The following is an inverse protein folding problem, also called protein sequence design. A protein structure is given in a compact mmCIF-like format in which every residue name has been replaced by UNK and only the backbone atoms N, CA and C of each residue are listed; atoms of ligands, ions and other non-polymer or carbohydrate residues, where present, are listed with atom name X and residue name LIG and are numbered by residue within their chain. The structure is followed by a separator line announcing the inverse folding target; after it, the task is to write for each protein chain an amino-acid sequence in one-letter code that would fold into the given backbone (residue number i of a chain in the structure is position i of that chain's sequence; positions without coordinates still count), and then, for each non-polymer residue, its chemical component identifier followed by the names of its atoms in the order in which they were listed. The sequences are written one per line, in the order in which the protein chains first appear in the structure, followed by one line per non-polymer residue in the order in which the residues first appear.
data_IF_679858701841
#
_entry.id   IF_679858701841
#
_cell.length_a   1.000
_cell.length_b   1.000
_cell.length_c   1.000
_cell.angle_alpha   90.00
_cell.angle_beta   90.00
_cell.angle_gamma   90.00
#
_symmetry.space_group_name_H-M   'P 1'
#
loop_
_entity.id
_entity.type
_entity.pdbx_description
1 polymer ?
#
# COMPACT_ATOMS: atom_id res chain seq x y z
N UNK A 1 10.71 -4.06 32.35
CA UNK A 1 10.95 -4.41 30.44
C UNK A 1 9.74 -5.41 30.03
N UNK A 2 8.83 -4.69 29.02
CA UNK A 2 7.90 -5.58 28.50
C UNK A 2 8.11 -5.96 27.60
N UNK A 3 7.90 -7.67 27.74
CA UNK A 3 8.17 -8.86 26.81
C UNK A 3 6.58 -9.20 26.60
N UNK A 4 5.93 -8.33 25.56
CA UNK A 4 5.17 -8.52 24.55
C UNK A 4 5.93 -8.32 23.37
N UNK A 5 5.52 -9.27 22.63
CA UNK A 5 6.32 -8.74 20.85
C UNK A 5 5.12 -8.07 20.31
N UNK A 6 5.00 -6.58 19.92
CA UNK A 6 4.32 -6.05 19.52
C UNK A 6 4.06 -6.27 18.19
N UNK A 7 2.67 -7.18 17.91
CA UNK A 7 2.68 -7.20 16.69
C UNK A 7 2.75 -6.73 15.65
N UNK A 8 3.32 -7.28 14.30
CA UNK A 8 3.70 -6.63 13.40
C UNK A 8 3.14 -5.32 13.05
N UNK A 9 3.23 -4.30 12.78
CA UNK A 9 2.51 -3.09 12.38
C UNK A 9 2.09 -3.25 10.70
N UNK A 10 1.24 -3.50 11.05
CA UNK A 10 0.27 -3.65 9.63
C UNK A 10 0.99 -2.55 8.69
N UNK A 11 2.02 -3.41 7.75
CA UNK A 11 2.27 -1.77 6.82
C UNK A 11 1.31 -1.93 5.94
N UNK A 12 1.29 -0.28 5.84
CA UNK A 12 0.31 -0.15 4.93
C UNK A 12 0.41 -0.57 3.56
N UNK A 13 -0.63 -1.14 2.60
CA UNK A 13 -0.07 -1.30 1.46
C UNK A 13 0.65 -0.45 0.44
N UNK A 14 0.03 0.96 0.04
CA UNK A 14 1.20 2.14 0.53
C UNK A 14 0.88 3.01 1.41
N UNK A 15 1.47 4.23 1.84
CA UNK A 15 1.36 4.86 2.31
C UNK A 15 2.32 5.92 2.13
N UNK A 16 2.09 7.47 2.11
CA UNK A 16 2.83 8.81 1.54
C UNK A 16 2.61 9.73 2.35
N UNK A 17 3.61 11.13 2.62
CA UNK A 17 2.88 12.17 3.09
C UNK A 17 2.50 13.64 2.77
N UNK A 18 1.04 13.33 2.07
CA UNK A 18 0.43 14.44 1.26
C UNK A 18 -0.78 15.37 2.40
N UNK A 19 -0.94 16.38 1.53
CA UNK A 19 -2.03 17.12 2.40
C UNK A 19 -3.16 17.36 1.70
N UNK A 20 -4.13 17.71 2.02
CA UNK A 20 -5.27 17.83 1.18
C UNK A 20 -5.60 18.86 0.76
N UNK A 21 -6.48 19.25 -0.76
CA UNK A 21 -5.93 20.19 -1.53
C UNK A 21 -8.11 20.59 -1.29
N UNK A 22 -8.42 21.87 -0.87
CA UNK A 22 -9.50 21.99 -0.89
C UNK A 22 -9.70 22.99 -2.23
N UNK A 23 -10.76 22.41 -3.48
CA UNK A 23 -11.49 23.27 -4.66
C UNK A 23 -12.38 24.56 -4.04
N UNK A 24 -11.76 25.73 -4.44
CA UNK A 24 -12.78 26.83 -4.01
C UNK A 24 -12.64 27.76 -5.53
N UNK A 25 -13.73 27.00 -6.00
CA UNK A 25 -14.56 27.63 -7.55
C UNK A 25 -13.32 27.08 -8.02
N UNK A 26 -12.34 28.30 -8.54
CA UNK A 26 -11.68 27.65 -9.62
C UNK A 26 -9.69 28.12 -9.43
N UNK A 27 -9.84 28.05 -8.19
CA UNK A 27 -8.81 27.87 -6.92
C UNK A 27 -8.57 26.62 -6.23
N UNK A 28 -7.54 26.40 -6.12
CA UNK A 28 -6.78 24.95 -5.73
C UNK A 28 -6.22 25.53 -4.12
N UNK A 29 -6.77 25.55 -3.02
CA UNK A 29 -6.20 26.18 -1.88
C UNK A 29 -5.77 24.80 -1.00
N UNK A 30 -4.32 24.75 -0.85
CA UNK A 30 -3.56 23.72 -0.41
C UNK A 30 -3.80 23.34 1.43
N UNK A 31 -3.97 22.68 1.93
CA UNK A 31 -4.39 22.44 3.66
C UNK A 31 -3.22 22.49 3.93
N UNK A 32 -2.49 23.17 5.24
CA UNK A 32 -1.43 23.27 5.52
C UNK A 32 -1.03 22.44 7.13
N UNK A 33 -2.31 21.66 6.94
CA UNK A 33 -2.06 20.46 7.68
C UNK A 33 -1.08 19.46 6.89
N UNK A 34 -0.73 18.75 8.46
CA UNK A 34 0.54 17.77 7.70
C UNK A 34 0.03 16.03 7.68
N UNK A 35 -1.02 15.33 6.46
CA UNK A 35 -1.45 14.26 6.09
C UNK A 35 -0.16 13.36 6.06
N UNK A 36 -0.86 12.14 6.06
CA UNK A 36 -0.82 11.12 5.86
C UNK A 36 -1.86 10.17 4.90
N UNK A 37 -1.56 10.49 3.66
CA UNK A 37 -2.38 9.23 2.97
C UNK A 37 -2.06 7.96 2.99
N UNK A 38 -2.89 6.44 2.91
CA UNK A 38 -2.73 5.02 3.18
C UNK A 38 -3.33 4.30 3.04
N UNK A 39 -3.77 3.54 2.07
CA UNK A 39 -4.52 2.42 1.62
C UNK A 39 -3.91 0.97 2.05
N UNK A 40 -5.65 0.36 2.57
CA UNK A 40 -5.26 -0.64 3.50
C UNK A 40 -7.18 -1.89 2.67
N UNK A 41 -6.45 -2.56 2.28
CA UNK A 41 -7.58 -3.59 2.49
C UNK A 41 -8.55 -3.98 4.01
N UNK A 42 -9.81 -3.62 3.98
CA UNK A 42 -10.91 -3.60 5.30
C UNK A 42 -11.36 -4.57 5.25
N UNK A 43 -11.60 -5.30 6.62
CA UNK A 43 -12.64 -6.67 6.41
C UNK A 43 -13.78 -6.95 5.50
N UNK A 44 -14.17 -6.13 4.85
CA UNK A 44 -15.37 -6.62 3.48
C UNK A 44 -14.50 -6.80 2.41
N UNK A 45 -13.23 -6.63 2.42
CA UNK A 45 -12.53 -6.90 1.42
C UNK A 45 -12.31 -6.08 -0.07
N UNK A 46 -13.17 -4.78 0.74
CA UNK A 46 -12.99 -3.60 -0.35
C UNK A 46 -11.59 -2.82 0.31
N UNK A 47 -11.33 -2.07 -0.92
CA UNK A 47 -9.91 -1.43 -1.28
C UNK A 47 -10.36 0.60 -0.32
N UNK A 48 -9.37 0.59 0.86
CA UNK A 48 -9.79 1.98 1.26
C UNK A 48 -8.98 2.74 1.36
N UNK A 49 -9.10 4.03 0.75
CA UNK A 49 -7.98 4.96 0.58
C UNK A 49 -8.41 6.54 1.81
N UNK A 50 -7.58 6.08 2.99
CA UNK A 50 -7.03 6.85 4.16
C UNK A 50 -6.94 7.86 4.24
N UNK A 51 -7.47 9.15 4.92
CA UNK A 51 -6.20 10.31 4.99
C UNK A 51 -6.68 10.78 6.46
N UNK A 52 -5.14 10.75 7.20
CA UNK A 52 -5.37 10.81 8.57
C UNK A 52 -4.30 12.22 8.68
N UNK A 53 -4.63 13.16 9.85
CA UNK A 53 -3.67 14.07 10.41
C UNK A 53 -2.76 13.33 11.33
N UNK A 54 -1.58 13.73 10.58
CA UNK A 54 -0.38 13.65 11.40
C UNK A 54 0.14 13.86 12.63
N UNK A 55 -0.71 15.44 13.07
CA UNK A 55 -0.56 15.93 14.35
C UNK A 55 -1.31 15.40 15.32
N UNK A 56 -3.20 15.43 15.25
CA UNK A 56 -3.49 14.90 15.59
C UNK A 56 -3.70 13.14 16.08
N UNK A 57 -3.19 12.20 14.55
CA UNK A 57 -3.51 11.22 14.55
C UNK A 57 -4.80 10.81 14.20
N UNK A 58 -6.03 11.30 14.07
CA UNK A 58 -7.15 11.52 13.01
C UNK A 58 -7.41 11.16 11.89
N UNK A 59 -8.44 9.86 11.94
CA UNK A 59 -8.38 9.93 10.15
C UNK A 59 -9.55 10.42 9.96
N UNK A 60 -9.58 11.75 9.18
CA UNK A 60 -10.85 12.55 8.38
C UNK A 60 -11.50 12.00 7.47
N UNK A 61 -10.64 11.38 6.67
CA UNK A 61 -11.43 10.24 5.38
C UNK A 61 -10.88 9.11 5.16
N UNK A 62 -12.40 8.41 4.96
CA UNK A 62 -11.95 7.04 4.77
C UNK A 62 -13.08 7.02 3.31
N UNK A 63 -12.52 6.32 2.20
CA UNK A 63 -12.68 6.30 1.40
C UNK A 63 -12.70 5.15 0.45
N UNK A 64 -13.58 4.47 0.54
CA UNK A 64 -14.30 2.83 -0.61
C UNK A 64 -13.82 2.95 -2.23
N UNK A 65 -13.12 2.90 -2.39
CA UNK A 65 -12.27 2.71 -3.60
C UNK A 65 -12.81 0.84 -4.24
N UNK A 66 -13.46 1.11 -5.31
CA UNK A 66 -13.79 -0.23 -6.08
C UNK A 66 -12.55 0.24 -7.11
N UNK A 67 -12.33 -1.55 -7.91
CA UNK A 67 -11.76 -1.71 -8.40
C UNK A 67 -11.88 -1.01 -9.96
N UNK A 68 -11.02 -0.48 -10.79
CA UNK A 68 -11.23 0.52 -11.84
C UNK A 68 -12.10 1.61 -11.92
N UNK A 69 -12.68 1.77 -10.53
CA UNK A 69 -13.64 3.16 -10.51
C UNK A 69 -12.55 4.30 -10.25
N UNK A 70 -11.51 4.14 -9.85
CA UNK A 70 -10.54 5.31 -9.43
C UNK A 70 -9.22 5.77 -10.05
N UNK A 71 -8.76 7.08 -10.62
CA UNK A 71 -7.44 6.84 -10.85
C UNK A 71 -6.91 7.90 -10.16
N UNK A 72 -5.22 7.59 -9.58
CA UNK A 72 -4.65 8.83 -9.24
C UNK A 72 -3.73 9.01 -10.43
N UNK A 73 -3.97 10.55 -10.82
CA UNK A 73 -3.00 11.41 -11.79
C UNK A 73 -2.91 12.59 -11.22
N UNK A 74 -1.09 12.62 -11.71
CA UNK A 74 -0.52 14.19 -11.58
C UNK A 74 -1.37 15.13 -11.99
N UNK A 75 -1.69 16.37 -11.23
CA UNK A 75 -2.12 17.73 -12.08
C UNK A 75 -0.91 18.48 -12.59
N UNK A 76 -0.66 18.35 -13.77
CA UNK A 76 0.51 19.45 -14.19
C UNK A 76 0.14 20.81 -14.17
N UNK A 77 -1.06 20.76 -14.42
CA UNK A 77 -1.35 22.73 -14.08
C UNK A 77 -1.13 23.15 -13.05
N UNK A 78 -0.74 22.55 -11.74
CA UNK A 78 -0.19 23.16 -10.64
C UNK A 78 1.29 23.41 -10.52
N UNK A 79 1.72 24.61 -11.27
CA UNK A 79 3.16 24.89 -10.92
C UNK A 79 3.77 25.33 -9.59
N UNK A 80 2.94 25.13 -8.72
CA UNK A 80 3.31 25.57 -7.12
C UNK A 80 4.05 24.95 -6.55
N UNK A 81 3.44 23.28 -6.82
CA UNK A 81 3.51 22.64 -6.17
C UNK A 81 3.41 21.22 -6.91
N UNK A 82 3.45 19.54 -6.38
CA UNK A 82 3.60 18.51 -6.62
C UNK A 82 1.96 18.06 -6.52
N UNK A 83 0.97 18.32 -7.00
CA UNK A 83 -0.28 18.03 -6.93
C UNK A 83 -1.21 16.84 -7.74
N UNK A 84 -1.64 15.85 -6.67
CA UNK A 84 -2.63 15.02 -7.63
C UNK A 84 -3.55 14.58 -7.06
N UNK A 85 -4.56 14.29 -8.01
CA UNK A 85 -5.84 14.03 -7.78
C UNK A 85 -6.33 12.63 -7.97
N UNK A 86 -6.92 12.41 -7.01
CA UNK A 86 -8.23 10.97 -7.27
C UNK A 86 -9.35 11.32 -7.86
N UNK A 87 -9.45 10.86 -9.10
CA UNK A 87 -10.87 11.05 -10.17
C UNK A 87 -11.49 9.85 -9.62
N UNK A 88 -12.74 9.47 -9.25
CA UNK A 88 -13.77 8.93 -9.03
C UNK A 88 -14.41 8.69 -10.50
N UNK A 89 -14.74 7.97 -11.08
CA UNK A 89 -15.60 7.15 -12.26
C UNK A 89 -16.70 7.20 -12.00
N UNK A 90 -17.12 6.52 -11.12
CA UNK A 90 -18.24 6.61 -10.76
C UNK A 90 -19.22 7.59 -9.54
N UNK A 91 -18.34 8.62 -9.56
CA UNK A 91 -18.55 9.73 -8.89
C UNK A 91 -17.93 11.01 -9.54
N UNK A 92 -18.68 12.58 -10.19
CA UNK A 92 -17.83 13.32 -10.28
C UNK A 92 -17.29 13.96 -9.08
N UNK A 93 -16.89 13.50 -8.15
CA UNK A 93 -16.00 13.74 -6.94
C UNK A 93 -14.87 13.40 -7.35
N UNK A 94 -14.23 15.19 -7.04
CA UNK A 94 -12.43 14.78 -7.07
C UNK A 94 -11.73 15.46 -5.85
N UNK A 95 -10.94 14.61 -5.82
CA UNK A 95 -10.34 14.89 -4.37
C UNK A 95 -8.81 15.13 -5.03
N UNK A 96 -8.17 16.38 -4.19
CA UNK A 96 -6.75 16.93 -4.28
C UNK A 96 -5.70 16.61 -3.31
N UNK A 97 -5.20 16.50 -3.64
CA UNK A 97 -3.89 15.91 -2.66
C UNK A 97 -2.38 16.68 -2.97
N UNK A 98 -1.73 17.23 -1.99
CA UNK A 98 -0.33 17.44 -2.67
C UNK A 98 0.53 16.84 -1.82
N UNK A 99 1.56 16.24 -1.94
CA UNK A 99 2.56 15.74 -1.67
C UNK A 99 3.67 16.27 -0.87
N UNK A 100 4.06 15.97 0.30
CA UNK A 100 4.64 16.63 1.50
C UNK A 100 5.67 16.00 1.89
N UNK A 101 6.37 14.96 1.12
CA UNK A 101 7.47 14.32 0.91
C UNK A 101 8.76 15.20 1.12
N UNK A 102 9.83 14.72 0.94
CA UNK A 102 11.09 15.71 0.87
C UNK A 102 11.73 15.65 -0.48
N UNK A 103 11.31 14.50 -0.84
CA UNK A 103 11.93 14.17 -2.13
C UNK A 103 10.83 13.88 -3.27
N UNK A 104 11.11 14.05 -4.39
CA UNK A 104 9.54 13.84 -5.71
C UNK A 104 10.29 12.58 -6.20
N UNK A 105 11.69 11.92 -6.48
CA UNK A 105 11.70 10.57 -6.68
C UNK A 105 10.57 9.54 -6.62
N UNK A 106 9.91 9.30 -5.22
CA UNK A 106 9.47 8.50 -5.20
C UNK A 106 7.52 8.47 -5.45
N UNK A 107 7.44 9.82 -5.63
CA UNK A 107 6.07 10.31 -5.61
C UNK A 107 5.56 9.36 -7.54
N UNK A 108 6.32 9.20 -8.57
CA UNK A 108 5.96 8.45 -9.51
C UNK A 108 5.55 6.87 -8.94
N UNK A 109 6.60 6.66 -8.14
CA UNK A 109 6.50 4.70 -7.49
C UNK A 109 5.42 4.82 -6.68
N UNK A 110 4.85 5.73 -6.16
CA UNK A 110 3.50 5.80 -4.93
C UNK A 110 2.23 5.78 -5.92
N UNK A 111 2.20 6.71 -6.95
CA UNK A 111 0.75 7.33 -7.79
C UNK A 111 1.14 5.72 -9.28
N UNK A 112 2.07 5.44 -9.38
CA UNK A 112 2.02 4.03 -9.91
C UNK A 112 1.59 2.48 -9.06
N UNK A 113 1.76 2.59 -7.67
CA UNK A 113 1.68 2.03 -6.52
C UNK A 113 -0.09 1.91 -6.09
N UNK A 114 -0.71 3.02 -6.26
CA UNK A 114 -1.75 3.22 -5.96
C UNK A 114 -2.44 3.22 -6.96
N UNK A 115 -2.21 2.92 -8.12
CA UNK A 115 -2.80 2.64 -9.27
C UNK A 115 -2.94 1.25 -9.85
N UNK A 116 -2.19 0.46 -9.45
CA UNK A 116 -1.79 -0.59 -8.84
C UNK A 116 -2.78 -1.56 -8.10
N UNK A 117 -2.89 -0.86 -6.78
CA UNK A 117 -3.64 -1.28 -5.78
C UNK A 117 -5.30 -1.11 -6.49
N UNK A 118 -5.11 0.21 -7.15
CA UNK A 118 -7.17 0.54 -7.69
C UNK A 118 -6.83 -0.33 -8.69
N UNK A 119 -6.53 -1.24 -9.37
CA UNK A 119 -6.96 -1.33 -10.37
C UNK A 119 -6.90 -3.33 -10.15
N UNK A 120 -5.88 -3.41 -9.26
CA UNK A 120 -5.44 -5.04 -8.96
C UNK A 120 -5.40 -5.32 -7.86
N UNK A 121 -6.52 -4.87 -6.71
CA UNK A 121 -5.72 -4.96 -4.89
C UNK A 121 -5.71 -6.37 -4.89
N UNK A 122 -6.21 -7.56 -5.44
CA UNK A 122 -5.73 -9.13 -4.88
C UNK A 122 -4.51 -9.46 -5.23
N UNK A 123 -3.97 -9.05 -6.51
CA UNK A 123 -2.36 -8.96 -6.91
C UNK A 123 -1.75 -8.45 -6.10
N UNK A 124 -1.85 -7.21 -5.55
CA UNK A 124 -0.36 -6.27 -4.67
C UNK A 124 -0.81 -7.32 -3.12
N UNK A 125 -2.24 -7.37 -3.05
CA UNK A 125 -2.31 -8.01 -1.40
C UNK A 125 -1.16 -9.66 -1.64
N UNK A 126 -1.67 -10.06 -2.56
CA UNK A 126 -0.93 -11.28 -2.83
C UNK A 126 0.10 -11.54 -2.61
N UNK A 127 1.05 -10.53 -3.41
CA UNK A 127 2.46 -9.98 -3.25
C UNK A 127 2.97 -9.95 -2.20
N UNK A 128 2.47 -9.04 -1.14
CA UNK A 128 2.96 -8.52 0.04
C UNK A 128 2.69 -9.85 0.81
N UNK A 129 1.90 -10.71 0.76
CA UNK A 129 1.41 -11.84 1.25
C UNK A 129 2.42 -12.84 1.42
N UNK A 130 3.03 -13.09 -0.04
CA UNK A 130 3.87 -14.01 -0.30
C UNK A 130 5.36 -13.15 -0.04
N UNK A 131 5.84 -11.84 0.06
CA UNK A 131 6.75 -11.41 0.42
C UNK A 131 7.33 -11.41 1.86
N UNK A 132 6.03 -11.46 2.65
CA UNK A 132 5.88 -11.65 4.10
C UNK A 132 6.93 -13.22 4.40
N UNK A 133 6.90 -13.72 3.32
CA UNK A 133 6.82 -15.47 3.71
C UNK A 133 8.25 -15.67 3.13
N UNK A 134 8.86 -14.69 2.55
CA UNK A 134 10.23 -14.97 1.67
C UNK A 134 11.43 -14.77 2.53
N UNK A 135 11.29 -14.46 3.79
CA UNK A 135 12.64 -14.42 4.66
C UNK A 135 12.63 -15.35 5.62
N UNK A 136 12.11 -16.64 5.85
CA UNK A 136 12.28 -17.59 6.62
C UNK A 136 12.61 -18.88 5.78
N UNK A 137 13.40 -19.55 5.92
CA UNK A 137 14.06 -21.02 5.50
C UNK A 137 14.34 -21.24 3.96
N UNK A 138 15.40 -21.35 3.46
CA UNK A 138 16.40 -22.76 3.79
C UNK A 138 15.31 -23.96 3.50
N UNK A 139 16.32 -24.15 2.37
CA UNK A 139 15.97 -25.88 1.57
C UNK A 139 15.27 -26.66 1.37
N UNK A 140 14.10 -26.34 0.40
CA UNK A 140 13.23 -26.76 0.22
C UNK A 140 13.51 -28.53 -0.06
N UNK A 141 14.44 -29.15 0.48
CA UNK A 141 13.80 -30.73 0.02
C UNK A 141 12.86 -31.04 -0.01
N UNK A 142 12.88 -31.30 -1.46
CA UNK A 142 12.03 -32.04 -2.04
C UNK A 142 11.34 -33.54 -1.58
N UNK A 143 10.16 -33.99 -1.43
CA UNK A 143 10.07 -35.43 -1.05
C UNK A 143 10.24 -36.51 -1.75
N UNK A 144 11.32 -35.96 -2.77
CA UNK A 144 11.80 -37.37 -3.40
C UNK A 144 13.42 -37.74 -2.80
N UNK A 145 13.98 -36.57 -1.57
CA UNK A 145 15.34 -36.71 -1.39
C UNK A 145 15.34 -37.43 -0.35
N UNK A 146 14.15 -37.40 0.47
CA UNK A 146 13.47 -38.29 1.91
C UNK A 146 13.94 -39.81 1.80
N UNK A 147 13.54 -40.09 -0.13
CA UNK A 147 13.23 -42.08 0.16
C UNK A 147 14.63 -42.53 -0.38
N UNK A 148 15.65 -41.63 -0.72
CA UNK A 148 17.20 -42.09 -1.31
C UNK A 148 18.10 -42.47 0.39
N UNK A 149 17.62 -41.49 1.95
CA UNK A 149 17.77 -42.70 3.02
C UNK A 149 17.55 -43.51 3.43
N UNK A 150 16.72 -44.33 3.21
CA UNK A 150 15.92 -45.65 3.56
C UNK A 150 16.55 -46.56 3.20
N UNK A 151 17.56 -46.28 2.22
CA UNK A 151 17.78 -48.27 1.44
C UNK A 151 18.94 -48.26 1.61
N UNK A 152 19.92 -48.34 2.51
CA UNK A 152 21.33 -48.85 2.52
C UNK A 152 21.58 -49.42 4.11
N UNK A 153 21.11 -50.69 4.18
CA UNK A 153 21.61 -51.68 4.90
C UNK A 153 21.89 -53.21 4.09
N UNK A 154 23.23 -53.07 3.74
CA UNK A 154 24.26 -53.86 4.49
C UNK A 154 24.37 -55.12 4.40
N UNK A 155 24.86 -55.57 3.36
CA UNK A 155 25.18 -57.12 2.73
C UNK A 155 26.02 -57.70 4.68
N UNK A 156 26.16 -58.04 5.63
CA UNK A 156 27.16 -58.62 6.63
C UNK A 156 26.77 -60.28 6.46
N UNK A 157 27.69 -60.78 6.47
CA UNK A 157 27.88 -62.10 7.08
C UNK A 157 27.20 -63.22 7.76
N UNK A 158 26.86 -64.12 6.74
CA UNK A 158 26.97 -65.65 7.31
C UNK A 158 26.66 -67.01 6.50
#
# INVERSE_FOLDING_TARGET
MSLFPTPPRQKHLVEFKAGKCTREGNLLKPDLRKGLVYMDQSDDSLMHFYWKDRKTNIVEDDLIIFPEEAEFVRVTECTTGRVYLVKFKSSNRKLFFWMQDKSDEKDEEHATKVNRLINSPDSVIAEQRTGAAGAAGGTGNTAQDVLSMLGGDANDLA
#
